data_IF_386905350798
#
_entry.id   IF_386905350798
#
_cell.length_a   1.000
_cell.length_b   1.000
_cell.length_c   1.000
_cell.angle_alpha   90.00
_cell.angle_beta   90.00
_cell.angle_gamma   90.00
#
_symmetry.space_group_name_H-M   'P 1'
#
loop_
_entity.id
_entity.type
_entity.pdbx_description
1 polymer ?
#
# COMPACT_ATOMS: atom_id res chain seq x y z
N UNK A 1 7.03 -41.29 -15.79
CA UNK A 1 6.44 -40.27 -16.18
C UNK A 1 5.80 -39.48 -14.62
N UNK A 2 7.05 -38.52 -14.29
CA UNK A 2 6.37 -37.93 -12.62
C UNK A 2 5.69 -36.74 -12.59
N UNK A 3 4.86 -37.04 -11.66
CA UNK A 3 3.87 -36.21 -11.69
C UNK A 3 3.71 -34.50 -11.41
N UNK A 4 3.27 -33.48 -11.92
CA UNK A 4 3.57 -32.22 -12.41
C UNK A 4 2.60 -32.00 -10.54
N UNK A 5 1.61 -32.48 -9.97
CA UNK A 5 0.78 -31.97 -8.70
C UNK A 5 1.40 -31.86 -7.80
N UNK A 6 2.65 -32.00 -7.32
CA UNK A 6 3.69 -31.63 -6.17
C UNK A 6 3.82 -30.34 -5.93
N UNK A 7 4.73 -29.25 -6.91
CA UNK A 7 5.14 -28.09 -7.32
C UNK A 7 3.97 -27.18 -6.91
N UNK A 8 2.56 -27.36 -7.02
CA UNK A 8 2.07 -26.34 -6.82
C UNK A 8 1.29 -25.66 -5.22
N UNK A 9 1.68 -26.96 -4.28
CA UNK A 9 1.38 -27.00 -2.98
C UNK A 9 2.39 -26.41 -2.25
N UNK A 10 3.73 -25.95 -2.79
CA UNK A 10 4.97 -25.32 -2.12
C UNK A 10 4.76 -23.70 -2.40
N UNK A 11 3.93 -23.32 -2.45
CA UNK A 11 3.71 -21.86 -2.74
C UNK A 11 2.99 -20.69 -2.26
N UNK A 12 1.71 -21.74 -1.51
CA UNK A 12 0.90 -20.72 -0.29
C UNK A 12 1.88 -20.63 0.80
N UNK A 13 2.57 -19.22 0.77
CA UNK A 13 3.30 -18.13 1.41
C UNK A 13 1.85 -18.60 2.84
N UNK A 14 2.52 -18.30 4.28
CA UNK A 14 2.10 -18.63 5.15
C UNK A 14 1.44 -16.93 5.38
N UNK A 15 0.50 -16.79 5.17
CA UNK A 15 -0.54 -15.75 5.33
C UNK A 15 0.04 -14.71 6.76
N UNK A 16 0.86 -13.80 7.17
CA UNK A 16 0.61 -12.81 8.35
C UNK A 16 -0.78 -13.09 9.08
N UNK A 17 -0.94 -13.35 10.25
CA UNK A 17 -1.59 -13.93 11.64
C UNK A 17 -2.31 -12.68 11.44
N UNK A 18 -3.78 -12.23 10.73
CA UNK A 18 -3.65 -10.76 11.22
C UNK A 18 -4.95 -10.49 12.91
N UNK A 19 -4.76 -10.24 13.47
CA UNK A 19 -5.39 -9.73 14.92
C UNK A 19 -6.51 -9.71 14.50
N UNK A 20 -7.86 -10.38 15.13
CA UNK A 20 -9.07 -10.41 15.47
C UNK A 20 -9.65 -9.04 15.84
N UNK A 21 -9.01 -7.92 16.66
CA UNK A 21 -9.03 -6.67 16.54
C UNK A 21 -9.19 -5.72 15.65
N UNK A 22 -7.85 -6.48 14.74
CA UNK A 22 -8.25 -5.31 13.24
C UNK A 22 -8.96 -6.14 12.23
N UNK A 23 -9.53 -7.50 12.18
CA UNK A 23 -10.84 -7.65 11.59
C UNK A 23 -12.08 -6.72 11.96
N UNK A 24 -12.24 -6.82 13.47
CA UNK A 24 -13.21 -6.29 14.10
C UNK A 24 -13.68 -4.56 14.01
N UNK A 25 -12.43 -4.30 13.43
CA UNK A 25 -12.56 -2.17 13.02
C UNK A 25 -12.79 -2.38 11.28
N UNK A 26 -12.83 -3.57 10.67
CA UNK A 26 -12.82 -3.38 9.17
C UNK A 26 -14.25 -3.99 9.03
N UNK A 27 -14.90 -4.82 9.55
CA UNK A 27 -16.09 -5.70 9.86
C UNK A 27 -17.62 -4.95 10.63
N UNK A 28 -18.47 -4.37 9.98
CA UNK A 28 -19.38 -3.22 10.49
C UNK A 28 -20.50 -4.00 11.51
N UNK A 29 -20.54 -5.39 10.48
CA UNK A 29 -22.01 -6.63 10.86
C UNK A 29 -21.89 -7.36 9.38
N UNK A 30 -22.69 -8.61 9.28
CA UNK A 30 -22.97 -9.31 8.11
C UNK A 30 -22.59 -8.57 6.90
N UNK A 31 -21.58 -9.24 6.07
CA UNK A 31 -21.18 -8.37 4.74
C UNK A 31 -20.87 -9.43 3.38
N UNK A 32 -21.34 -8.38 2.85
CA UNK A 32 -21.68 -9.20 1.22
C UNK A 32 -20.33 -9.42 1.19
N UNK A 33 -20.57 -10.96 -0.30
CA UNK A 33 -19.20 -10.61 -0.74
C UNK A 33 -18.36 -9.83 -1.60
N UNK A 34 -19.19 -8.75 -2.33
CA UNK A 34 -18.64 -7.72 -2.78
C UNK A 34 -18.27 -7.07 -1.86
N UNK A 35 -18.80 -6.70 -0.43
CA UNK A 35 -18.34 -5.54 0.43
C UNK A 35 -17.33 -6.33 1.03
N UNK A 36 -16.72 -7.11 1.04
CA UNK A 36 -15.97 -7.92 1.50
C UNK A 36 -14.45 -7.21 0.39
N UNK A 37 -14.88 -7.34 -1.04
CA UNK A 37 -14.02 -7.16 -2.03
C UNK A 37 -13.25 -5.70 -1.81
N UNK A 38 -14.42 -4.97 -1.53
CA UNK A 38 -14.34 -3.35 -1.82
C UNK A 38 -13.50 -3.08 -0.40
N UNK A 39 -13.62 -3.89 0.89
CA UNK A 39 -12.91 -3.31 2.11
C UNK A 39 -11.75 -3.82 1.98
N UNK A 40 -11.13 -4.90 0.78
CA UNK A 40 -10.02 -5.41 0.85
C UNK A 40 -9.41 -4.52 -0.11
N UNK A 41 -9.79 -3.77 -1.19
CA UNK A 41 -9.42 -3.26 -2.25
C UNK A 41 -9.18 -1.44 -1.47
N UNK A 42 -10.16 -1.01 -0.36
CA UNK A 42 -9.43 0.05 0.62
C UNK A 42 -8.48 -0.19 1.05
N UNK A 43 -8.17 -1.32 1.57
CA UNK A 43 -7.24 -1.81 2.81
C UNK A 43 -5.93 -1.69 1.99
N UNK A 44 -6.02 -2.55 0.62
CA UNK A 44 -4.94 -2.73 -0.07
C UNK A 44 -4.18 -1.11 -0.85
N UNK A 45 -4.87 -0.50 -1.14
CA UNK A 45 -5.26 0.73 -1.65
C UNK A 45 -4.09 1.62 -0.53
N UNK A 46 -4.38 1.62 0.86
CA UNK A 46 -4.23 2.45 2.18
C UNK A 46 -2.72 1.85 2.57
N UNK A 47 -2.70 0.57 2.58
CA UNK A 47 -0.96 -0.08 3.02
C UNK A 47 -0.23 0.14 1.88
N UNK A 48 -0.45 0.51 0.70
CA UNK A 48 0.29 0.98 -0.59
C UNK A 48 0.75 2.63 -0.70
N UNK A 49 -0.10 3.55 -0.64
CA UNK A 49 0.12 4.84 0.03
C UNK A 49 0.49 5.02 0.74
N UNK A 50 0.65 4.16 2.21
CA UNK A 50 1.38 4.06 3.17
C UNK A 50 2.67 4.03 3.46
N UNK A 51 3.12 2.65 2.22
CA UNK A 51 4.46 2.43 2.22
C UNK A 51 5.17 3.38 1.33
N UNK A 52 4.63 4.16 0.17
CA UNK A 52 5.31 5.04 -0.89
C UNK A 52 5.41 6.20 -0.02
N UNK A 53 4.27 7.01 1.00
CA UNK A 53 4.81 7.69 2.03
C UNK A 53 5.87 7.84 2.56
N UNK A 54 6.13 6.45 3.28
CA UNK A 54 7.00 6.17 4.12
C UNK A 54 8.51 6.09 3.22
N UNK A 55 8.53 5.53 1.81
CA UNK A 55 9.85 5.53 0.83
C UNK A 55 10.03 7.33 0.43
N UNK A 56 8.86 8.18 0.47
CA UNK A 56 9.06 9.55 0.35
C UNK A 56 9.72 10.31 1.60
N UNK A 57 9.29 9.89 2.68
CA UNK A 57 9.75 10.26 4.11
C UNK A 57 11.49 9.70 4.10
N UNK A 58 11.57 8.48 3.76
CA UNK A 58 13.34 8.11 3.93
C UNK A 58 13.69 9.25 2.61
N UNK A 59 13.33 9.16 1.32
CA UNK A 59 13.86 10.21 0.52
C UNK A 59 14.25 11.22 0.95
N UNK A 60 13.58 12.22 1.53
CA UNK A 60 13.58 13.61 2.01
C UNK A 60 14.36 13.48 3.53
N UNK A 61 14.62 12.31 4.11
CA UNK A 61 15.34 12.66 5.48
C UNK A 61 14.57 12.83 6.64
N UNK A 62 13.46 13.02 6.65
CA UNK A 62 12.29 13.57 7.58
C UNK A 62 10.69 13.01 7.24
N UNK A 63 10.36 12.89 8.79
CA UNK A 63 8.72 12.20 8.27
C UNK A 63 7.66 13.55 7.89
N UNK A 64 6.39 13.09 7.48
CA UNK A 64 5.76 14.22 7.30
C UNK A 64 5.22 15.00 9.02
N UNK A 65 4.76 16.04 8.51
CA UNK A 65 3.85 16.99 10.09
C UNK A 65 5.16 17.59 10.71
N UNK A 66 6.39 16.51 10.43
CA UNK A 66 7.87 17.97 11.40
C UNK A 66 8.70 18.49 10.31
N UNK A 67 8.93 20.11 11.15
CA UNK A 67 9.55 20.62 10.75
C UNK A 67 10.78 20.15 9.61
N UNK A 68 10.78 21.24 8.48
CA UNK A 68 11.67 21.06 7.38
C UNK A 68 13.48 21.23 8.18
N UNK A 69 14.51 20.70 7.83
CA UNK A 69 15.75 20.37 8.33
C UNK A 69 16.15 22.23 7.47
N UNK A 70 16.90 22.92 8.33
CA UNK A 70 17.20 23.88 7.73
C UNK A 70 18.32 23.50 6.33
N UNK A 71 19.07 22.72 6.29
CA UNK A 71 19.81 22.54 5.26
C UNK A 71 18.84 21.33 4.11
N UNK A 72 17.81 21.09 4.24
CA UNK A 72 17.09 20.53 2.98
C UNK A 72 16.37 21.56 2.43
N UNK A 73 17.09 21.28 1.26
CA UNK A 73 16.20 21.96 -0.12
C UNK A 73 15.16 21.73 -0.66
N UNK A 74 15.32 20.12 -0.55
CA UNK A 74 13.86 19.43 -1.09
C UNK A 74 12.86 19.48 -0.02
N UNK A 75 11.38 19.16 -0.56
CA UNK A 75 10.12 19.14 0.60
C UNK A 75 8.98 18.10 -0.08
N UNK A 76 7.82 17.72 0.83
CA UNK A 76 7.09 16.99 0.12
C UNK A 76 6.24 18.33 -0.52
N UNK A 77 5.38 17.56 -1.83
CA UNK A 77 4.91 18.77 -2.80
C UNK A 77 3.28 18.06 -3.26
N UNK A 78 2.42 17.41 -1.76
CA UNK A 78 1.48 16.96 -2.19
C UNK A 78 1.92 15.62 -2.94
N UNK A 79 0.41 15.03 -3.70
CA UNK A 79 0.80 13.74 -4.36
C UNK A 79 0.08 13.99 -5.75
N UNK A 80 0.16 12.70 -6.74
CA UNK A 80 -0.78 12.57 -7.79
C UNK A 80 -1.19 11.35 -8.27
N UNK A 81 -2.77 11.25 -8.55
CA UNK A 81 -3.42 10.39 -8.69
C UNK A 81 -2.49 9.44 -9.55
N UNK A 82 -2.61 8.20 -9.31
CA UNK A 82 -1.98 7.18 -10.29
C UNK A 82 -2.82 6.02 -10.52
N UNK A 83 -3.89 5.49 -11.42
CA UNK A 83 -4.32 4.13 -11.67
C UNK A 83 -3.47 2.66 -12.28
N UNK A 84 -3.37 2.10 -11.11
CA UNK A 84 -2.76 0.90 -11.56
C UNK A 84 -3.79 -0.09 -11.76
N UNK A 85 -3.80 -1.02 -12.75
CA UNK A 85 -4.57 -2.43 -12.95
C UNK A 85 -4.18 -3.30 -11.62
N UNK A 86 -5.13 -4.26 -10.98
CA UNK A 86 -4.70 -4.80 -10.15
C UNK A 86 -6.13 -6.35 -10.44
N UNK A 87 -5.65 -7.69 -9.92
CA UNK A 87 -6.18 -8.90 -10.96
C UNK A 87 -7.49 -8.83 -9.80
N UNK A 88 -7.97 -7.74 -9.34
CA UNK A 88 -9.63 -7.51 -8.46
C UNK A 88 -9.83 -6.08 -9.70
N UNK A 89 -9.04 -5.49 -10.76
CA UNK A 89 -9.37 -4.12 -11.32
C UNK A 89 -8.91 -3.16 -11.11
N UNK A 90 -9.05 -1.75 -11.72
CA UNK A 90 -8.42 -0.20 -11.68
C UNK A 90 -8.64 0.01 -9.94
N UNK A 91 -6.99 0.28 -9.71
CA UNK A 91 -7.18 0.94 -8.12
C UNK A 91 -6.21 2.32 -8.37
N UNK A 92 -7.04 3.12 -7.93
CA UNK A 92 -6.33 5.14 -8.14
C UNK A 92 -5.35 5.06 -7.02
N UNK A 93 -4.65 5.46 -7.06
CA UNK A 93 -3.59 4.91 -5.90
C UNK A 93 -3.07 6.88 -5.96
N UNK A 94 -3.02 7.68 -4.83
CA UNK A 94 -2.37 8.85 -4.64
C UNK A 94 -1.01 8.83 -4.18
N UNK A 95 0.37 8.97 -5.46
CA UNK A 95 1.62 8.89 -5.61
C UNK A 95 2.15 10.39 -4.86
N UNK A 96 2.73 9.74 -3.77
CA UNK A 96 3.58 10.79 -2.92
C UNK A 96 4.68 11.66 -4.23
N UNK A 97 4.54 12.86 -3.98
CA UNK A 97 5.90 13.94 -4.58
C UNK A 97 6.55 14.76 -3.73
N UNK A 98 8.14 14.92 -4.51
CA UNK A 98 8.80 15.98 -3.70
C UNK A 98 8.79 16.67 -5.00
N UNK A 99 9.40 18.51 -4.19
CA UNK A 99 9.49 20.01 -4.42
C UNK A 99 9.80 19.76 -6.21
N UNK A 100 11.21 19.25 -6.26
CA UNK A 100 12.19 19.22 -7.05
C UNK A 100 12.07 17.86 -7.47
N UNK A 101 11.38 16.82 -7.50
CA UNK A 101 11.10 16.32 -8.88
C UNK A 101 12.11 14.63 -8.79
N UNK A 102 12.87 14.80 -7.90
CA UNK A 102 13.97 14.02 -7.87
C UNK A 102 13.52 12.06 -6.97
N UNK A 103 12.27 12.28 -6.56
CA UNK A 103 11.68 11.40 -6.26
C UNK A 103 11.52 9.93 -6.77
N UNK A 104 11.86 8.79 -6.99
CA UNK A 104 11.85 7.81 -7.65
C UNK A 104 10.99 6.26 -6.58
N UNK A 105 10.34 5.78 -7.05
CA UNK A 105 9.87 4.74 -6.23
C UNK A 105 10.46 3.60 -6.28
N UNK A 106 10.50 2.55 -5.38
CA UNK A 106 11.02 1.08 -5.46
C UNK A 106 10.26 0.43 -6.37
#
# INVERSE_FOLDING_TARGET
MPNKTKKAAKAAAELPRIPKELIDQFVTGPMSAEAVNTASMAFKKALIERALGAELSHHLGYAPGVAKPERAQNHRNGASGKTVLTGEGPLRLDMPRDREGSFERS
#
